data_IF_225187891524
#
_entry.id   IF_225187891524
#
_cell.length_a   1.000
_cell.length_b   1.000
_cell.length_c   1.000
_cell.angle_alpha   90.00
_cell.angle_beta   90.00
_cell.angle_gamma   90.00
#
_symmetry.space_group_name_H-M   'P 1'
#
loop_
_entity.id
_entity.type
_entity.pdbx_description
1 polymer ?
#
# COMPACT_ATOMS: atom_id res chain seq x y z
N UNK A 1 12.11 -9.50 12.52
CA UNK A 1 13.07 -9.70 10.81
C UNK A 1 12.42 -8.78 9.76
N UNK A 2 13.04 -8.28 9.22
CA UNK A 2 12.90 -7.51 7.95
C UNK A 2 12.22 -8.15 6.68
N UNK A 3 10.61 -7.37 6.65
CA UNK A 3 9.84 -7.86 5.39
C UNK A 3 10.18 -7.13 3.83
N UNK A 4 10.56 -7.93 3.06
CA UNK A 4 10.94 -6.99 1.43
C UNK A 4 9.56 -7.23 0.85
N UNK A 5 9.52 -5.56 0.41
CA UNK A 5 8.49 -5.88 -0.64
C UNK A 5 8.63 -5.60 -1.58
N UNK A 6 7.76 -6.54 -2.65
CA UNK A 6 7.74 -6.74 -4.49
C UNK A 6 7.51 -5.77 -5.20
N UNK A 7 7.97 -4.93 -5.77
CA UNK A 7 7.52 -3.82 -6.53
C UNK A 7 6.99 -4.30 -7.80
N UNK A 8 6.10 -3.56 -8.18
CA UNK A 8 5.55 -3.69 -9.92
C UNK A 8 6.63 -4.01 -10.91
N UNK A 9 7.72 -3.47 -10.91
CA UNK A 9 8.91 -3.71 -11.86
C UNK A 9 9.88 -5.00 -11.45
N UNK A 10 9.32 -5.92 -10.58
CA UNK A 10 10.24 -6.61 -9.79
C UNK A 10 10.79 -6.26 -9.05
N UNK A 11 11.58 -5.14 -8.69
CA UNK A 11 12.41 -4.57 -8.00
C UNK A 11 12.18 -4.34 -6.14
N UNK A 12 13.10 -4.99 -5.09
CA UNK A 12 12.34 -5.37 -3.91
C UNK A 12 13.15 -3.86 -2.98
N UNK A 13 12.29 -3.65 -2.14
CA UNK A 13 12.17 -2.86 -0.84
C UNK A 13 11.97 -2.94 0.13
N UNK A 14 12.81 -3.01 1.65
CA UNK A 14 12.46 -2.79 2.49
C UNK A 14 11.04 -2.34 2.80
N UNK A 15 10.18 -3.28 3.40
CA UNK A 15 8.34 -2.57 4.14
C UNK A 15 8.68 -1.87 5.47
N UNK A 16 8.10 -0.53 5.32
CA UNK A 16 7.74 0.56 5.91
C UNK A 16 6.63 1.45 6.18
N UNK A 17 6.35 0.89 7.30
CA UNK A 17 4.54 1.09 8.20
C UNK A 17 4.15 2.20 7.45
N UNK A 18 5.02 3.80 7.83
CA UNK A 18 4.78 5.13 7.66
C UNK A 18 4.20 5.13 6.08
N UNK A 19 4.65 4.70 5.08
CA UNK A 19 4.17 4.78 3.47
C UNK A 19 2.92 4.39 3.37
N UNK A 20 1.99 3.50 4.41
CA UNK A 20 0.81 2.98 4.51
C UNK A 20 0.05 4.08 5.24
N UNK A 21 0.38 4.78 5.94
CA UNK A 21 -0.14 5.98 6.99
C UNK A 21 -0.58 6.89 6.07
N UNK A 22 1.25 7.69 5.15
CA UNK A 22 0.98 8.71 4.46
C UNK A 22 -0.02 8.56 3.66
N UNK A 23 -0.13 7.39 2.86
CA UNK A 23 -1.12 7.15 1.53
C UNK A 23 -2.81 6.84 1.93
N UNK A 24 -3.17 6.67 3.14
CA UNK A 24 -4.75 6.39 3.54
C UNK A 24 -4.83 7.63 4.25
N UNK A 25 -3.69 8.71 4.90
CA UNK A 25 -4.05 10.34 5.35
C UNK A 25 -4.43 10.61 3.99
N UNK A 26 -3.91 10.73 2.91
CA UNK A 26 -3.96 11.32 1.92
C UNK A 26 -5.15 11.01 1.15
N UNK A 27 -5.61 10.31 1.38
CA UNK A 27 -7.16 9.88 0.70
C UNK A 27 -8.05 9.96 1.92
N UNK A 28 -7.78 10.95 3.51
CA UNK A 28 -8.93 11.50 4.03
C UNK A 28 -9.14 11.13 5.15
N UNK A 29 -8.45 9.92 5.46
CA UNK A 29 -8.83 8.91 6.85
C UNK A 29 -8.05 9.81 8.29
N UNK A 30 -8.41 9.87 9.16
CA UNK A 30 -8.13 11.00 10.41
C UNK A 30 -6.76 9.93 10.60
N UNK A 31 -5.61 10.92 11.17
CA UNK A 31 -4.33 10.25 11.88
C UNK A 31 -4.38 9.26 12.47
N UNK A 32 -5.37 9.20 13.70
CA UNK A 32 -5.42 7.73 14.21
C UNK A 32 -5.89 6.54 13.84
N UNK A 33 -6.49 6.58 12.84
CA UNK A 33 -7.08 5.75 12.23
C UNK A 33 -6.29 4.88 11.36
N UNK A 34 -5.71 6.06 10.29
CA UNK A 34 -4.02 5.66 9.33
C UNK A 34 -3.51 4.69 10.16
N UNK A 35 -3.05 5.56 11.30
CA UNK A 35 -2.28 4.61 12.30
C UNK A 35 -2.37 2.87 12.89
N UNK A 36 -3.80 2.62 13.11
CA UNK A 36 -4.31 1.96 13.26
C UNK A 36 -4.49 0.81 12.49
N UNK A 37 -4.54 1.39 11.22
CA UNK A 37 -4.67 0.23 9.84
C UNK A 37 -3.51 0.59 9.46
N UNK A 38 -2.85 0.91 9.44
CA UNK A 38 -0.83 0.55 9.12
C UNK A 38 -0.57 -0.43 10.28
N UNK A 39 -0.74 -0.60 11.22
CA UNK A 39 -0.53 -1.38 12.63
C UNK A 39 -1.39 -2.92 11.89
N UNK A 40 -2.63 -2.82 11.59
CA UNK A 40 -3.05 -4.03 11.15
C UNK A 40 -2.45 -4.51 9.55
N UNK A 41 -2.24 -4.05 8.82
CA UNK A 41 -1.54 -4.30 7.52
C UNK A 41 -0.06 -4.69 8.11
N UNK A 42 0.47 -4.70 9.06
CA UNK A 42 1.74 -4.60 9.34
C UNK A 42 1.65 -6.06 10.49
N UNK A 43 0.75 -5.98 10.78
CA UNK A 43 0.67 -7.62 11.61
C UNK A 43 -0.19 -8.29 10.88
N UNK A 44 -0.78 -8.29 9.53
CA UNK A 44 -1.21 -8.68 8.85
C UNK A 44 -0.22 -9.74 8.05
N UNK A 45 0.91 -8.66 7.73
CA UNK A 45 2.45 -8.93 6.92
C UNK A 45 2.99 -10.08 7.55
N UNK A 46 2.58 -9.46 9.20
CA UNK A 46 3.64 -10.57 10.17
C UNK A 46 2.96 -11.93 10.02
N UNK A 47 2.17 -12.33 10.60
CA UNK A 47 0.76 -13.28 10.69
C UNK A 47 1.35 -14.19 9.45
N UNK A 48 1.40 -13.93 7.76
CA UNK A 48 1.50 -14.74 6.83
C UNK A 48 3.07 -15.71 6.72
N UNK A 49 3.65 -14.89 7.57
CA UNK A 49 5.18 -15.13 7.95
C UNK A 49 6.04 -15.29 6.51
N UNK A 50 5.31 -14.81 5.49
CA UNK A 50 6.27 -13.88 4.17
C UNK A 50 7.76 -12.84 4.42
N UNK A 51 8.30 -13.80 4.10
CA UNK A 51 9.83 -13.41 4.04
C UNK A 51 9.79 -12.18 3.20
N UNK A 52 8.86 -12.42 2.10
CA UNK A 52 8.60 -10.91 0.94
C UNK A 52 6.60 -11.10 0.77
N UNK A 53 6.37 -9.89 0.23
CA UNK A 53 4.77 -9.39 -0.04
C UNK A 53 4.72 -8.71 -1.27
N UNK A 54 3.69 -8.81 -2.12
CA UNK A 54 4.07 -8.07 -3.15
C UNK A 54 3.41 -6.50 -2.70
N UNK A 55 3.44 -5.31 -3.48
CA UNK A 55 2.98 -4.10 -3.68
C UNK A 55 1.75 -4.04 -3.68
N UNK A 56 1.29 -5.22 -4.68
CA UNK A 56 -0.37 -5.14 -5.33
C UNK A 56 -0.53 -5.66 -3.92
N UNK A 57 -0.28 -7.06 -3.32
CA UNK A 57 -1.04 -7.54 -2.24
C UNK A 57 -1.08 -6.66 -0.78
N UNK A 58 -0.41 -5.68 -0.33
CA UNK A 58 -0.40 -4.51 0.92
C UNK A 58 -1.70 -4.05 0.19
N UNK A 59 -1.53 -3.39 -1.25
CA UNK A 59 -2.28 -2.26 -1.55
C UNK A 59 -4.13 -3.10 -2.29
N UNK A 60 -4.38 -3.95 -1.90
CA UNK A 60 -5.57 -4.88 -2.15
C UNK A 60 -6.07 -5.11 -0.40
N UNK A 61 -4.62 -5.46 0.25
CA UNK A 61 -5.28 -5.57 1.19
C UNK A 61 -5.65 -4.23 2.35
N UNK A 62 -5.03 -2.94 1.97
CA UNK A 62 -5.23 -1.26 2.47
C UNK A 62 -6.51 -1.08 1.94
N UNK A 63 -6.55 -1.64 0.82
CA UNK A 63 -7.98 -0.97 0.49
C UNK A 63 -9.39 -1.85 1.09
N UNK A 64 -9.18 -3.33 1.86
CA UNK A 64 -10.43 -4.10 2.46
C UNK A 64 -10.22 -3.83 3.21
N UNK A 65 -9.24 -3.61 4.04
CA UNK A 65 -9.48 -3.06 5.91
C UNK A 65 -9.96 -1.46 5.84
N UNK A 66 -9.73 -0.38 4.72
CA UNK A 66 -9.87 1.06 4.59
C UNK A 66 -11.56 0.51 4.49
N UNK A 67 -11.83 0.26 3.64
CA UNK A 67 -13.53 0.31 3.07
C UNK A 67 -14.20 -0.42 3.93
N UNK A 68 -13.83 -0.84 5.16
CA UNK A 68 -14.40 -1.12 6.59
C UNK A 68 -14.16 0.00 7.52
N UNK A 69 -13.65 0.91 7.51
CA UNK A 69 -13.93 1.67 8.52
C UNK A 69 -13.69 3.11 7.90
N UNK A 70 -13.57 3.87 6.54
CA UNK A 70 -14.17 4.61 5.77
C UNK A 70 -14.60 4.51 4.08
N UNK A 71 -15.70 4.40 3.42
CA UNK A 71 -16.09 4.05 2.51
C UNK A 71 -15.72 5.11 1.67
N UNK A 72 -15.49 6.46 1.94
CA UNK A 72 -15.20 7.77 1.28
C UNK A 72 -13.65 7.63 0.35
N UNK A 73 -13.20 7.28 1.80
CA UNK A 73 -11.41 7.39 1.49
C UNK A 73 -11.17 6.43 1.08
N UNK A 74 -11.69 4.98 1.25
CA UNK A 74 -11.41 4.03 0.38
C UNK A 74 -11.70 4.32 -0.96
N UNK A 75 -12.75 5.09 -1.19
CA UNK A 75 -13.22 5.15 -2.99
C UNK A 75 -12.02 6.16 -3.50
N UNK A 76 -11.63 6.94 -2.51
CA UNK A 76 -10.92 8.22 -3.22
C UNK A 76 -9.34 7.36 -3.15
N UNK A 77 -9.04 6.34 -2.32
CA UNK A 77 -7.65 5.50 -2.83
C UNK A 77 -8.01 4.43 -3.71
N UNK A 78 -8.65 3.59 -4.22
CA UNK A 78 -9.19 3.36 -5.25
C UNK A 78 -9.16 4.14 -6.60
N UNK A 79 -9.68 5.48 -6.56
CA UNK A 79 -9.50 6.39 -7.82
C UNK A 79 -8.08 6.74 -8.35
N UNK A 80 -7.48 6.95 -7.42
CA UNK A 80 -5.95 7.04 -7.68
C UNK A 80 -5.11 6.29 -7.77
N UNK A 81 -5.14 5.02 -7.16
CA UNK A 81 -4.97 3.66 -7.52
C UNK A 81 -4.91 3.26 -9.07
N UNK A 82 -6.27 3.45 -9.26
CA UNK A 82 -6.84 3.40 -10.72
C UNK A 82 -6.46 4.15 -11.77
N UNK A 83 -6.15 5.06 -11.54
CA UNK A 83 -5.12 6.53 -12.33
C UNK A 83 -3.71 6.37 -12.32
N UNK A 84 -3.06 6.20 -11.21
CA UNK A 84 -1.92 5.53 -11.26
C UNK A 84 -1.70 4.29 -12.21
N UNK A 85 -2.43 3.32 -11.91
CA UNK A 85 -2.11 1.88 -12.91
C UNK A 85 -2.51 2.35 -14.39
N UNK A 86 -3.27 3.23 -15.13
CA UNK A 86 -3.35 3.97 -16.37
C UNK A 86 -1.72 4.56 -16.56
N UNK A 87 -1.55 5.05 -15.51
CA UNK A 87 -0.15 5.74 -15.93
C UNK A 87 0.43 5.15 -16.24
N UNK A 88 0.97 3.84 -15.48
CA UNK A 88 2.03 3.05 -15.20
C UNK A 88 2.59 2.69 -16.71
N UNK A 89 4.06 2.97 -17.00
CA UNK A 89 4.49 2.46 -18.26
C UNK A 89 5.82 1.80 -18.21
N UNK A 90 6.14 0.45 -18.10
CA UNK A 90 7.15 -0.19 -17.69
C UNK A 90 8.42 0.26 -18.52
N UNK A 91 8.38 0.45 -19.95
CA UNK A 91 9.13 0.79 -20.67
C UNK A 91 10.03 2.38 -20.32
N UNK A 92 9.10 3.47 -19.24
CA UNK A 92 9.73 4.51 -19.15
C UNK A 92 10.14 4.76 -18.15
N UNK A 93 10.21 3.77 -17.09
CA UNK A 93 10.62 4.14 -15.46
C UNK A 93 12.02 3.05 -15.58
N UNK A 94 12.68 2.61 -16.42
CA UNK A 94 14.01 2.07 -16.62
C UNK A 94 14.65 3.09 -17.26
N UNK A 95 14.09 4.41 -17.36
CA UNK A 95 15.31 5.41 -18.05
C UNK A 95 15.88 6.51 -17.26
N UNK A 96 15.23 6.82 -15.64
CA UNK A 96 15.90 7.28 -14.75
C UNK A 96 16.86 6.94 -14.07
N UNK A 97 18.21 6.88 -14.99
CA UNK A 97 19.54 6.32 -14.04
C UNK A 97 19.59 6.84 -13.09
#
# INVERSE_FOLDING_TARGET
MGVLIIKRDDTTEPYEEEKIVRVVQAAGLRPIDAEELAKKITSWIETENKASVSSIDIRDRVFLELEKVDKYASGLFAWYQTTKDKSYNPDKTSAAK
#
